data_IF_174895188527
#
_entry.id   IF_174895188527
#
_cell.length_a   1.000
_cell.length_b   1.000
_cell.length_c   1.000
_cell.angle_alpha   90.00
_cell.angle_beta   90.00
_cell.angle_gamma   90.00
#
_symmetry.space_group_name_H-M   'P 1'
#
loop_
_entity.id
_entity.type
_entity.pdbx_description
1 polymer ?
#
# COMPACT_ATOMS: atom_id res chain seq x y z
N UNK A 1 -7.04 12.49 -34.66
CA UNK A 1 -5.68 13.11 -34.79
C UNK A 1 -5.13 14.05 -33.59
N UNK A 2 -3.89 13.33 -33.19
CA UNK A 2 -3.83 13.52 -32.07
C UNK A 2 -3.92 14.73 -31.01
N UNK A 3 -3.67 14.27 -29.59
CA UNK A 3 -3.12 15.40 -28.66
C UNK A 3 -2.80 14.65 -27.54
N UNK A 4 -1.52 13.90 -26.68
CA UNK A 4 -1.03 14.11 -26.00
C UNK A 4 -1.25 14.56 -24.84
N UNK A 5 -1.44 14.27 -23.46
CA UNK A 5 -1.08 14.65 -22.21
C UNK A 5 -1.20 13.78 -21.52
N UNK A 6 0.18 13.43 -21.10
CA UNK A 6 0.72 12.58 -19.65
C UNK A 6 1.75 14.09 -19.34
N UNK A 7 1.56 13.83 -17.90
CA UNK A 7 2.61 14.86 -17.63
C UNK A 7 3.78 14.50 -17.66
N UNK A 8 4.72 15.29 -18.60
CA UNK A 8 6.04 14.91 -18.78
C UNK A 8 6.53 15.34 -17.90
N UNK A 9 7.11 14.15 -17.08
CA UNK A 9 8.13 14.22 -16.38
C UNK A 9 9.50 13.04 -17.56
N UNK A 10 9.89 13.83 -18.44
CA UNK A 10 10.88 12.79 -19.66
C UNK A 10 11.37 11.58 -18.83
N UNK A 11 10.64 10.31 -19.11
CA UNK A 11 10.99 9.41 -18.35
C UNK A 11 12.41 8.78 -19.27
N UNK A 12 13.38 8.18 -18.58
CA UNK A 12 14.45 7.26 -18.79
C UNK A 12 13.51 5.94 -19.49
N UNK A 13 14.16 5.23 -19.92
CA UNK A 13 13.59 3.70 -20.77
C UNK A 13 13.45 2.94 -19.52
N UNK A 14 14.16 2.98 -17.97
CA UNK A 14 13.82 2.81 -17.01
C UNK A 14 12.93 3.34 -16.02
N UNK A 15 12.74 4.50 -15.90
CA UNK A 15 11.58 5.23 -14.92
C UNK A 15 10.13 4.80 -15.55
N UNK A 16 9.99 4.41 -16.56
CA UNK A 16 8.83 4.17 -17.17
C UNK A 16 8.68 2.67 -16.67
N UNK A 17 9.79 1.82 -16.04
CA UNK A 17 9.59 0.31 -15.82
C UNK A 17 8.85 0.54 -14.02
N UNK A 18 9.53 1.56 -13.57
CA UNK A 18 9.39 1.47 -11.84
C UNK A 18 8.20 2.29 -11.42
N UNK A 19 7.28 3.07 -12.48
CA UNK A 19 6.09 3.69 -12.23
C UNK A 19 5.16 2.92 -12.54
N UNK A 20 5.03 1.58 -13.96
CA UNK A 20 4.54 0.88 -14.04
C UNK A 20 4.19 0.02 -12.62
N UNK A 21 5.44 -0.59 -11.72
CA UNK A 21 5.34 -1.38 -10.87
C UNK A 21 4.61 -1.30 -9.42
N UNK A 22 5.04 0.34 -9.38
CA UNK A 22 4.28 1.28 -8.44
C UNK A 22 2.93 1.17 -8.47
N UNK A 23 2.07 2.04 -9.33
CA UNK A 23 0.96 1.80 -10.02
C UNK A 23 0.47 0.51 -9.95
N UNK A 24 1.14 -0.57 -10.28
CA UNK A 24 0.22 -1.88 -9.67
C UNK A 24 0.38 -2.01 -8.57
N UNK A 25 0.94 -1.98 -7.41
CA UNK A 25 0.82 -2.38 -6.06
C UNK A 25 -0.68 -1.40 -5.62
N UNK A 26 -0.70 -0.22 -6.20
CA UNK A 26 -1.98 0.38 -5.73
C UNK A 26 -3.37 -0.01 -5.99
N UNK A 27 -3.32 -0.53 -7.27
CA UNK A 27 -4.17 -0.13 -7.79
C UNK A 27 -4.94 -2.09 -8.23
N UNK A 28 -4.17 -3.16 -8.64
CA UNK A 28 -4.86 -4.52 -8.95
C UNK A 28 -5.71 -4.96 -8.02
N UNK A 29 -6.35 -4.68 -6.95
CA UNK A 29 -7.04 -5.04 -6.03
C UNK A 29 -8.42 -4.05 -6.07
N UNK A 30 -8.65 -2.58 -6.69
CA UNK A 30 -9.76 -2.27 -6.44
C UNK A 30 -11.13 -2.74 -7.15
N UNK A 31 -10.65 -3.89 -8.02
CA UNK A 31 -11.56 -5.26 -8.73
C UNK A 31 -11.59 -6.09 -8.16
N UNK A 32 -11.90 -6.50 -7.15
CA UNK A 32 -12.15 -7.22 -6.57
C UNK A 32 -13.53 -7.50 -5.52
N UNK A 33 -13.05 -5.89 -4.93
CA UNK A 33 -14.23 -5.58 -4.16
C UNK A 33 -15.85 -5.30 -4.86
N UNK A 34 -16.46 -5.09 -6.27
CA UNK A 34 -17.04 -4.64 -6.84
C UNK A 34 -18.10 -6.01 -6.59
N UNK A 35 -17.60 -7.17 -6.84
CA UNK A 35 -17.99 -8.63 -6.86
C UNK A 35 -19.38 -8.83 -5.69
N UNK A 36 -18.43 -8.33 -4.68
CA UNK A 36 -18.84 -9.23 -3.32
C UNK A 36 -19.98 -8.28 -2.25
N UNK A 37 -20.20 -6.58 -2.98
CA UNK A 37 -21.17 -5.80 -2.56
C UNK A 37 -22.32 -6.20 -2.79
N UNK A 38 -22.88 -6.74 -4.01
CA UNK A 38 -24.44 -7.09 -5.01
C UNK A 38 -25.09 -7.84 -3.93
N UNK A 39 -24.76 -8.61 -2.79
CA UNK A 39 -25.60 -9.91 -2.61
C UNK A 39 -26.26 -10.18 -1.31
N UNK A 40 -26.30 -8.42 -0.37
CA UNK A 40 -26.83 -8.67 0.85
C UNK A 40 -27.75 -7.44 0.71
N UNK A 41 -29.41 -8.05 1.25
CA UNK A 41 -30.61 -7.33 1.72
C UNK A 41 -30.42 -6.10 2.83
N UNK A 42 -30.85 -5.43 3.03
CA UNK A 42 -30.98 -4.23 4.49
C UNK A 42 -31.83 -4.40 5.08
N UNK A 43 -32.08 -5.06 6.43
CA UNK A 43 -32.47 -5.04 7.31
C UNK A 43 -32.79 -4.14 8.13
N UNK A 44 -33.95 -3.68 8.82
CA UNK A 44 -34.51 -2.91 9.69
C UNK A 44 -34.19 -2.92 11.11
N UNK A 45 -33.01 -1.73 11.54
CA UNK A 45 -33.11 -2.46 13.36
C UNK A 45 -33.43 -1.05 13.62
N UNK A 46 -34.66 -1.36 14.73
CA UNK A 46 -35.57 -0.35 15.48
C UNK A 46 -34.74 0.37 16.88
N UNK A 47 -34.52 1.29 17.05
CA UNK A 47 -33.76 2.10 18.15
C UNK A 47 -34.53 2.22 19.48
N UNK A 48 -34.03 1.56 20.33
CA UNK A 48 -34.64 2.27 21.50
C UNK A 48 -34.33 3.20 22.38
N UNK A 49 -34.77 4.20 22.29
CA UNK A 49 -34.07 5.42 23.34
C UNK A 49 -34.14 5.54 24.65
N UNK A 50 -33.24 5.40 25.53
CA UNK A 50 -33.21 5.77 26.87
C UNK A 50 -32.08 5.21 28.06
N UNK A 51 -31.37 6.53 28.59
CA UNK A 51 -30.96 6.64 29.45
C UNK A 51 -29.41 6.74 29.44
N UNK A 52 -28.87 8.38 29.66
CA UNK A 52 -27.57 8.83 29.07
C UNK A 52 -26.95 8.55 30.55
N UNK A 53 -25.84 7.53 30.62
CA UNK A 53 -25.13 7.56 32.53
C UNK A 53 -24.49 9.27 32.29
N UNK A 54 -24.80 9.64 33.33
CA UNK A 54 -23.49 10.64 33.38
C UNK A 54 -22.10 10.50 33.60
N UNK A 55 -21.67 11.44 32.33
CA UNK A 55 -20.40 11.87 32.38
C UNK A 55 -19.15 12.04 33.45
N UNK A 56 -18.54 11.30 33.86
CA UNK A 56 -17.73 11.48 35.11
C UNK A 56 -16.36 11.02 33.92
N UNK A 57 -16.06 12.34 33.44
CA UNK A 57 -14.34 12.15 32.66
C UNK A 57 -14.17 13.46 32.37
N UNK A 58 -13.31 14.19 33.02
CA UNK A 58 -12.30 15.51 32.95
C UNK A 58 -11.29 14.75 32.46
N UNK A 59 -11.06 14.21 31.30
CA UNK A 59 -10.32 14.17 30.63
C UNK A 59 -9.72 15.08 29.82
N UNK A 60 -8.87 15.93 30.12
CA UNK A 60 -7.90 16.91 29.31
C UNK A 60 -6.56 16.35 28.47
N UNK A 61 -6.82 14.66 28.41
CA UNK A 61 -5.69 13.67 27.55
C UNK A 61 -6.12 13.28 25.89
N UNK A 62 -7.04 13.55 25.84
CA UNK A 62 -7.67 13.66 24.47
C UNK A 62 -7.18 14.12 23.49
N UNK A 63 -6.51 15.39 23.85
CA UNK A 63 -5.80 16.90 23.18
C UNK A 63 -4.59 16.46 23.22
N UNK A 64 -4.16 15.53 23.88
CA UNK A 64 -2.51 14.74 23.47
C UNK A 64 -2.46 14.24 22.16
N UNK A 65 -2.97 14.66 21.22
CA UNK A 65 -2.36 14.13 20.11
C UNK A 65 -1.05 12.85 19.75
N UNK A 66 -1.16 11.83 20.18
CA UNK A 66 0.08 11.03 20.37
C UNK A 66 0.79 11.04 19.36
N UNK A 67 2.30 11.37 19.52
CA UNK A 67 3.25 11.29 18.01
C UNK A 67 2.78 9.79 17.06
N UNK A 68 2.00 10.23 16.08
CA UNK A 68 1.32 8.81 15.75
C UNK A 68 1.00 9.34 14.33
N UNK A 69 0.40 8.32 13.71
CA UNK A 69 -0.46 8.41 12.69
C UNK A 69 -1.61 9.49 12.34
N UNK A 70 -1.78 10.30 12.16
CA UNK A 70 -2.82 11.53 11.51
C UNK A 70 -3.66 10.63 10.11
N UNK A 71 -4.88 10.35 9.97
CA UNK A 71 -5.60 9.59 9.16
C UNK A 71 -6.14 11.23 8.13
N UNK A 72 -6.04 12.03 8.27
CA UNK A 72 -6.31 13.54 7.77
C UNK A 72 -5.16 13.96 6.97
N UNK A 73 -3.49 12.85 6.69
CA UNK A 73 -2.82 13.48 5.78
C UNK A 73 -2.85 13.67 4.92
N UNK A 74 -3.90 13.27 3.79
CA UNK A 74 -4.40 13.61 2.69
C UNK A 74 -4.90 15.21 2.18
N UNK A 75 -5.19 15.55 3.66
CA UNK A 75 -5.97 16.73 2.82
C UNK A 75 -4.42 17.65 3.22
N UNK A 76 -3.49 17.80 3.89
CA UNK A 76 -2.17 18.66 4.52
C UNK A 76 -1.54 18.76 3.38
N UNK A 77 -1.47 17.20 2.21
CA UNK A 77 -1.01 17.05 1.17
C UNK A 77 -1.95 17.57 -0.31
N UNK A 78 -3.22 17.59 0.11
CA UNK A 78 -3.75 18.45 -1.42
C UNK A 78 -3.45 19.94 -1.21
N UNK A 79 -3.80 20.74 0.36
CA UNK A 79 -3.15 21.94 0.41
C UNK A 79 -2.28 22.32 0.02
N UNK A 80 -1.06 21.58 0.62
CA UNK A 80 0.41 21.66 -0.25
C UNK A 80 0.58 22.17 -1.22
N UNK A 81 0.22 20.98 -1.92
CA UNK A 81 0.15 20.62 -3.48
C UNK A 81 -0.17 21.44 -4.61
N UNK A 82 -1.50 22.29 -4.04
CA UNK A 82 -2.45 23.61 -4.56
C UNK A 82 -1.52 24.37 -4.16
N UNK A 83 -0.28 25.19 -3.52
CA UNK A 83 0.07 26.32 -3.64
C UNK A 83 1.09 27.11 -4.36
N UNK A 84 0.87 28.28 -5.12
CA UNK A 84 1.36 28.68 -6.44
C UNK A 84 3.12 28.44 -6.29
N UNK A 85 3.76 28.57 -4.89
CA UNK A 85 4.90 28.85 -4.74
C UNK A 85 5.64 27.12 -4.64
N UNK A 86 4.81 26.02 -4.46
CA UNK A 86 5.41 25.19 -4.12
C UNK A 86 5.02 24.25 -5.69
N UNK A 87 4.11 24.82 -6.60
CA UNK A 87 4.22 24.57 -7.87
C UNK A 87 5.47 25.18 -8.88
N UNK A 88 5.16 26.19 -8.57
CA UNK A 88 6.52 26.85 -9.34
C UNK A 88 7.99 26.05 -8.84
N UNK A 89 8.08 25.46 -7.85
CA UNK A 89 9.47 25.00 -7.04
C UNK A 89 9.81 23.66 -7.53
N UNK A 90 8.38 22.72 -7.78
CA UNK A 90 8.61 21.98 -8.65
C UNK A 90 8.35 21.58 -10.18
N UNK A 91 8.52 23.19 -10.79
CA UNK A 91 8.20 23.25 -12.16
C UNK A 91 6.97 22.38 -12.51
N UNK A 92 5.80 22.64 -11.80
CA UNK A 92 4.24 21.56 -12.04
C UNK A 92 3.49 22.79 -12.49
N UNK A 93 2.43 23.14 -13.18
CA UNK A 93 1.32 23.87 -13.45
C UNK A 93 2.16 24.54 -14.87
N UNK A 94 3.13 24.61 -15.04
CA UNK A 94 3.74 25.66 -16.32
C UNK A 94 2.60 26.31 -17.33
N UNK A 95 1.98 25.36 -18.08
CA UNK A 95 0.53 25.80 -19.08
C UNK A 95 -0.32 25.93 -18.06
N UNK A 96 -0.94 26.16 -17.13
CA UNK A 96 -2.06 26.62 -16.34
C UNK A 96 -2.83 25.74 -16.91
N UNK A 97 -3.15 24.21 -15.70
CA UNK A 97 -4.13 23.21 -16.13
C UNK A 97 -5.33 23.40 -15.22
N UNK A 98 -6.40 23.40 -16.04
CA UNK A 98 -8.00 24.09 -15.25
C UNK A 98 -8.42 23.35 -14.01
N UNK A 99 -7.92 22.80 -13.38
CA UNK A 99 -8.31 21.82 -12.86
C UNK A 99 -7.05 21.78 -11.42
N UNK A 100 -7.63 22.05 -9.77
CA UNK A 100 -6.46 21.77 -8.64
C UNK A 100 -5.54 20.41 -8.93
N UNK A 101 -4.43 19.85 -8.59
CA UNK A 101 -4.50 19.11 -7.85
C UNK A 101 -5.13 18.11 -6.88
N UNK A 102 -5.45 17.15 -7.26
CA UNK A 102 -5.97 15.99 -6.19
C UNK A 102 -5.00 14.50 -6.50
N UNK A 103 -5.51 13.97 -5.05
CA UNK A 103 -4.60 12.58 -4.83
C UNK A 103 -5.41 11.38 -5.86
N UNK A 104 -6.23 11.54 -6.60
CA UNK A 104 -6.66 10.86 -7.30
C UNK A 104 -7.62 11.77 -8.53
N UNK A 105 -7.57 10.82 -9.39
CA UNK A 105 -8.40 11.43 -10.46
C UNK A 105 -9.84 10.76 -10.84
N UNK A 106 -11.07 11.44 -10.51
CA UNK A 106 -12.05 11.11 -10.59
C UNK A 106 -12.87 10.99 -12.18
N UNK A 107 -12.09 11.70 -12.99
CA UNK A 107 -12.27 11.38 -14.24
C UNK A 107 -12.26 10.23 -15.00
N UNK A 108 -11.05 9.35 -14.60
CA UNK A 108 -10.64 7.66 -15.32
C UNK A 108 -11.87 6.89 -13.80
N UNK A 109 -12.99 6.93 -14.40
CA UNK A 109 -13.90 5.91 -13.71
C UNK A 109 -13.73 4.57 -13.96
N UNK A 110 -13.80 4.08 -14.85
CA UNK A 110 -13.23 2.78 -15.26
C UNK A 110 -12.35 2.99 -16.31
N UNK A 111 -11.35 1.56 -16.31
CA UNK A 111 -10.06 0.86 -16.85
C UNK A 111 -10.51 -0.66 -17.43
N UNK A 112 -10.34 -1.06 -18.86
CA UNK A 112 -10.63 -1.74 -19.31
C UNK A 112 -9.62 -2.62 -19.27
N UNK A 113 -8.08 -1.99 -19.38
CA UNK A 113 -6.91 -2.68 -19.26
C UNK A 113 -6.46 -3.47 -18.25
N UNK A 114 -7.11 -4.70 -17.36
CA UNK A 114 -7.46 -5.19 -15.95
C UNK A 114 -6.77 -6.54 -16.48
N UNK A 115 -6.01 -7.16 -16.51
CA UNK A 115 -5.58 -8.69 -16.65
C UNK A 115 -6.03 -8.86 -15.03
N UNK A 116 -6.67 -10.56 -15.03
CA UNK A 116 -7.24 -10.65 -13.64
C UNK A 116 -6.27 -11.34 -13.01
N UNK A 117 -5.12 -11.83 -13.38
CA UNK A 117 -3.89 -11.89 -12.96
C UNK A 117 -2.91 -11.75 -13.48
N UNK A 118 -1.72 -11.13 -12.41
CA UNK A 118 -0.43 -10.93 -12.50
C UNK A 118 1.18 -12.47 -12.25
N UNK A 119 0.52 -13.50 -12.04
CA UNK A 119 1.47 -14.46 -11.48
C UNK A 119 1.93 -15.02 -13.14
N UNK A 120 1.39 -14.92 -14.25
CA UNK A 120 2.33 -16.03 -15.20
C UNK A 120 3.65 -14.57 -15.18
N UNK A 121 3.37 -13.09 -15.18
CA UNK A 121 4.03 -12.18 -15.41
C UNK A 121 5.71 -12.67 -14.30
N UNK A 122 5.05 -12.76 -12.59
CA UNK A 122 5.42 -13.14 -11.69
C UNK A 122 6.57 -14.41 -12.25
N UNK A 123 6.24 -15.38 -12.39
CA UNK A 123 6.61 -16.72 -13.02
C UNK A 123 7.95 -16.53 -13.68
N UNK A 124 7.22 -15.65 -15.05
CA UNK A 124 8.49 -14.93 -16.04
C UNK A 124 9.40 -14.40 -15.65
N UNK A 125 9.54 -13.43 -14.60
CA UNK A 125 10.67 -12.36 -14.15
C UNK A 125 11.54 -13.76 -12.98
N UNK A 126 10.51 -14.96 -12.20
CA UNK A 126 11.70 -15.47 -11.34
C UNK A 126 12.54 -16.57 -12.41
N UNK A 127 12.03 -16.74 -13.03
CA UNK A 127 12.43 -17.47 -14.41
C UNK A 127 14.11 -17.25 -15.04
N UNK A 128 13.47 -15.64 -15.35
CA UNK A 128 14.73 -15.07 -15.49
C UNK A 128 15.57 -14.25 -14.56
N UNK A 129 15.53 -14.78 -13.47
CA UNK A 129 17.21 -14.67 -12.27
C UNK A 129 16.31 -13.52 -11.48
N UNK A 130 15.15 -12.50 -11.75
CA UNK A 130 14.76 -11.40 -11.03
C UNK A 130 14.35 -11.89 -9.44
N UNK A 131 15.25 -11.26 -8.74
CA UNK A 131 15.20 -11.15 -7.59
C UNK A 131 13.41 -10.20 -7.18
N UNK A 132 12.42 -11.29 -6.61
CA UNK A 132 11.05 -10.68 -6.39
C UNK A 132 11.14 -10.67 -5.03
N UNK A 133 10.45 -9.69 -4.21
CA UNK A 133 9.86 -9.35 -2.94
C UNK A 133 8.42 -8.92 -3.20
N UNK A 134 8.03 -9.65 -2.05
CA UNK A 134 6.29 -9.22 -2.16
C UNK A 134 5.81 -8.95 -1.02
N UNK A 135 5.29 -8.00 -0.70
CA UNK A 135 5.13 -7.71 0.93
C UNK A 135 3.54 -6.55 1.07
N UNK A 136 3.11 -6.81 2.41
CA UNK A 136 2.07 -6.86 2.42
C UNK A 136 1.80 -5.95 4.49
N UNK A 137 0.81 -5.56 4.59
CA UNK A 137 0.56 -5.00 6.14
C UNK A 137 -0.72 -5.46 6.60
N UNK A 138 -0.13 -6.45 7.65
CA UNK A 138 -1.18 -7.59 8.01
C UNK A 138 -2.31 -6.78 8.16
N UNK A 139 -2.77 -5.60 8.95
CA UNK A 139 -4.23 -4.94 9.15
C UNK A 139 -4.70 -4.30 7.86
N UNK A 140 -3.86 -4.51 6.95
CA UNK A 140 -5.08 -4.15 5.83
C UNK A 140 -6.38 -5.28 5.26
N UNK A 141 -7.25 -4.12 5.38
CA UNK A 141 -8.51 -5.13 5.47
C UNK A 141 -8.85 -4.62 3.88
N UNK A 142 -8.48 -3.88 2.51
CA UNK A 142 -8.53 -3.70 1.49
C UNK A 142 -7.77 -5.26 0.54
N UNK A 143 -6.23 -5.48 0.71
CA UNK A 143 -5.79 -6.22 0.38
C UNK A 143 -4.98 -7.23 1.23
N UNK A 144 -5.87 -7.70 2.02
CA UNK A 144 -5.83 -8.50 3.11
C UNK A 144 -3.94 -9.42 2.43
N UNK A 145 -3.03 -10.06 3.76
CA UNK A 145 -2.24 -11.14 3.43
C UNK A 145 -2.98 -12.28 3.25
N UNK A 146 -3.63 -13.09 3.63
CA UNK A 146 -4.73 -13.66 2.87
C UNK A 146 -4.62 -14.20 1.56
N UNK A 147 -5.07 -13.05 0.84
CA UNK A 147 -5.40 -13.05 -0.71
C UNK A 147 -4.08 -13.28 -0.96
N UNK A 148 -2.94 -12.48 -0.57
CA UNK A 148 -1.77 -12.56 -0.91
C UNK A 148 -0.95 -13.69 -0.98
N UNK A 149 -0.98 -14.37 0.06
CA UNK A 149 -0.59 -15.87 0.50
C UNK A 149 -1.04 -16.70 -0.48
N UNK A 150 -2.83 -16.61 -0.88
CA UNK A 150 -3.29 -17.51 -1.51
C UNK A 150 -3.03 -17.52 -2.71
N UNK A 151 -2.54 -16.02 -3.50
CA UNK A 151 -2.39 -15.91 -4.71
C UNK A 151 -0.49 -16.32 -4.88
N UNK A 152 0.19 -16.80 -4.16
CA UNK A 152 1.24 -16.65 -4.36
C UNK A 152 1.37 -18.65 -4.22
N UNK A 153 0.74 -18.77 -3.25
CA UNK A 153 0.58 -19.61 -3.34
C UNK A 153 0.33 -21.06 -4.61
N UNK A 154 -0.95 -20.63 -5.57
CA UNK A 154 -0.79 -20.77 -7.14
C UNK A 154 0.30 -20.85 -7.66
N UNK A 155 1.18 -20.10 -7.63
CA UNK A 155 2.76 -20.67 -8.40
C UNK A 155 3.42 -21.42 -8.01
N UNK A 156 2.97 -22.69 -7.00
CA UNK A 156 3.60 -23.94 -7.02
C UNK A 156 5.15 -23.83 -6.61
N UNK A 157 5.82 -22.54 -5.94
CA UNK A 157 7.08 -22.52 -5.92
C UNK A 157 7.76 -23.26 -4.41
N UNK A 158 8.49 -23.90 -4.70
CA UNK A 158 9.60 -24.59 -3.41
C UNK A 158 9.49 -23.71 -2.57
N UNK A 159 8.97 -23.98 -0.91
CA UNK A 159 9.53 -23.41 -0.05
C UNK A 159 10.53 -23.62 0.11
N UNK A 160 11.64 -22.53 0.69
CA UNK A 160 13.01 -22.95 1.38
C UNK A 160 13.56 -22.69 2.68
N UNK A 161 12.00 -21.24 3.04
CA UNK A 161 11.98 -21.62 4.64
C UNK A 161 10.67 -21.40 4.74
N UNK A 162 10.24 -21.89 5.50
CA UNK A 162 8.72 -21.96 6.12
C UNK A 162 8.36 -20.25 6.81
N UNK A 163 6.83 -20.07 7.22
CA UNK A 163 6.49 -18.89 7.75
C UNK A 163 7.19 -18.39 9.65
N UNK A 164 8.14 -17.77 8.73
CA UNK A 164 9.07 -17.51 10.22
C UNK A 164 9.38 -15.96 10.49
N UNK A 165 9.42 -15.41 11.86
CA UNK A 165 9.47 -14.25 12.31
C UNK A 165 10.54 -13.47 11.61
N UNK A 166 10.58 -12.07 11.42
CA UNK A 166 12.01 -11.09 11.03
C UNK A 166 11.65 -10.31 12.80
N UNK A 167 12.83 -9.79 12.81
CA UNK A 167 13.23 -8.75 13.82
C UNK A 167 13.41 -7.47 13.25
N UNK A 168 13.03 -6.34 14.29
CA UNK A 168 13.49 -5.21 13.98
C UNK A 168 14.76 -4.65 14.84
N UNK A 169 15.58 -3.78 15.09
CA UNK A 169 16.48 -3.24 15.65
C UNK A 169 16.41 -2.78 17.83
N UNK A 170 14.62 -3.16 17.83
CA UNK A 170 14.35 -2.82 18.86
C UNK A 170 14.01 -4.77 20.05
N UNK A 171 14.23 -5.41 19.15
CA UNK A 171 14.29 -6.84 20.07
C UNK A 171 12.53 -6.95 19.73
N UNK A 172 11.98 -6.69 18.63
CA UNK A 172 10.46 -6.71 18.50
C UNK A 172 10.11 -7.47 17.15
N UNK A 173 9.34 -8.17 16.89
CA UNK A 173 8.70 -9.17 15.82
C UNK A 173 8.23 -7.84 15.30
N UNK A 174 8.84 -8.03 13.89
CA UNK A 174 8.60 -6.82 12.59
C UNK A 174 7.23 -7.41 11.50
N UNK A 175 7.38 -8.50 11.56
CA UNK A 175 6.78 -9.36 10.86
C UNK A 175 6.78 -10.76 10.80
N UNK A 176 6.48 -11.18 9.96
CA UNK A 176 6.89 -12.69 9.59
C UNK A 176 7.20 -12.70 7.69
N UNK A 177 7.93 -13.65 7.37
CA UNK A 177 8.66 -14.19 6.16
C UNK A 177 8.45 -15.29 5.34
N UNK A 178 8.10 -15.47 4.57
CA UNK A 178 8.05 -17.40 3.56
C UNK A 178 9.09 -17.34 2.61
N UNK A 179 10.30 -17.73 2.29
CA UNK A 179 11.36 -17.61 1.26
C UNK A 179 10.75 -19.03 0.47
N UNK A 180 10.27 -18.33 -0.90
CA UNK A 180 9.94 -19.56 -1.96
C UNK A 180 11.53 -19.42 -2.69
N UNK A 181 12.13 -20.19 -3.60
CA UNK A 181 12.64 -20.23 -4.39
C UNK A 181 12.63 -19.44 -5.79
N UNK A 182 13.31 -18.30 -5.52
CA UNK A 182 12.94 -17.00 -6.71
C UNK A 182 12.42 -15.76 -5.75
N UNK A 183 11.71 -15.99 -4.68
CA UNK A 183 10.13 -14.69 -4.64
C UNK A 183 10.14 -15.42 -3.07
N UNK A 184 10.38 -13.97 -2.40
CA UNK A 184 10.78 -13.88 -0.61
C UNK A 184 8.85 -13.01 -0.64
N UNK A 185 8.18 -13.96 0.17
CA UNK A 185 6.67 -12.94 1.07
C UNK A 185 7.28 -12.50 2.27
N UNK A 186 6.57 -10.80 2.55
CA UNK A 186 6.63 -10.37 4.01
C UNK A 186 5.55 -9.71 4.27
N UNK A 187 5.51 -9.95 5.74
CA UNK A 187 4.82 -9.28 6.51
C UNK A 187 4.98 -8.73 7.16
N UNK A 188 4.60 -7.26 7.32
CA UNK A 188 4.49 -6.02 8.80
C UNK A 188 3.79 -5.83 9.47
N UNK A 189 3.91 -5.97 10.52
CA UNK A 189 2.97 -6.34 11.91
C UNK A 189 2.91 -4.99 12.19
N UNK A 190 1.22 -4.64 12.33
CA UNK A 190 0.13 -3.56 12.51
C UNK A 190 0.37 -2.65 11.28
N UNK A 191 0.45 -2.93 10.39
CA UNK A 191 1.01 -2.13 9.02
C UNK A 191 -0.87 -2.40 8.45
N UNK A 192 -1.36 -1.33 7.82
CA UNK A 192 -2.23 -0.94 7.24
C UNK A 192 -2.00 -1.22 5.17
N UNK A 193 -2.66 -0.80 4.62
CA UNK A 193 -2.55 -0.93 3.35
C UNK A 193 -0.57 0.18 2.65
N UNK A 194 -1.24 1.35 3.28
CA UNK A 194 0.45 1.97 3.23
C UNK A 194 1.46 2.16 4.32
N UNK A 195 1.90 0.31 4.26
CA UNK A 195 3.35 -0.09 5.17
C UNK A 195 3.71 1.15 5.92
N UNK A 196 4.51 2.08 4.78
CA UNK A 196 5.56 3.19 5.12
C UNK A 196 4.95 4.34 6.39
N UNK A 197 3.70 4.59 5.84
CA UNK A 197 2.54 5.44 6.52
C UNK A 197 2.51 5.06 8.37
N UNK A 198 2.36 3.83 8.34
CA UNK A 198 1.93 3.17 9.51
C UNK A 198 3.17 2.69 10.32
N UNK A 199 3.87 1.89 9.79
CA UNK A 199 5.15 1.26 10.07
C UNK A 199 6.48 2.23 9.49
N UNK A 200 6.95 3.38 9.53
CA UNK A 200 7.99 3.93 8.89
C UNK A 200 9.08 3.29 8.99
N UNK A 201 10.19 2.78 10.42
CA UNK A 201 11.13 1.94 10.71
C UNK A 201 11.49 0.21 10.39
N UNK A 202 9.95 -0.15 10.31
CA UNK A 202 9.81 -1.25 9.36
C UNK A 202 10.09 -1.66 7.96
N UNK A 203 9.37 -0.54 7.66
CA UNK A 203 9.43 -0.43 6.09
C UNK A 203 10.67 -0.13 5.45
N UNK A 204 11.45 0.85 6.05
CA UNK A 204 12.80 1.20 5.71
C UNK A 204 13.71 0.01 6.20
N UNK A 205 14.13 -0.98 6.94
CA UNK A 205 14.55 -1.71 7.51
C UNK A 205 14.15 -2.96 5.90
N UNK A 206 12.80 -2.83 5.44
CA UNK A 206 12.51 -4.09 4.50
C UNK A 206 13.73 -3.16 3.03
N UNK A 207 12.91 -1.91 3.01
CA UNK A 207 14.02 -2.39 1.38
C UNK A 207 15.22 -1.60 1.95
N UNK A 208 16.12 -1.36 3.00
CA UNK A 208 17.71 -1.41 3.02
C UNK A 208 18.03 -3.04 2.99
N UNK A 209 17.49 -3.81 3.32
CA UNK A 209 17.19 -5.50 3.37
C UNK A 209 16.91 -6.08 1.63
N UNK A 210 16.25 -5.88 1.27
CA UNK A 210 15.68 -5.66 -0.38
C UNK A 210 17.43 -5.11 -0.92
N UNK A 211 17.42 -4.27 -1.25
CA UNK A 211 18.37 -2.81 -2.03
C UNK A 211 19.91 -4.07 -1.62
N UNK A 212 19.69 -4.16 -0.34
CA UNK A 212 21.35 -4.79 0.41
C UNK A 212 21.35 -6.42 -0.43
N UNK A 213 20.27 -6.91 -1.02
CA UNK A 213 20.27 -8.07 -1.06
C UNK A 213 20.40 -9.54 0.49
N UNK A 214 20.03 -8.89 1.13
CA UNK A 214 20.13 -9.40 2.96
C UNK A 214 18.82 -9.79 3.11
N UNK A 215 18.94 -10.86 3.43
CA UNK A 215 17.39 -11.65 4.40
C UNK A 215 17.44 -10.56 5.70
N UNK A 216 16.07 -10.75 5.73
CA UNK A 216 15.29 -9.99 6.96
C UNK A 216 16.23 -10.50 8.53
N UNK A 217 16.18 -10.00 9.49
CA UNK A 217 17.48 -10.85 10.87
C UNK A 217 16.25 -11.89 11.29
N UNK A 218 16.39 -12.81 11.54
CA UNK A 218 15.71 -14.06 11.87
C UNK A 218 15.74 -14.24 13.67
N UNK A 219 16.66 -13.61 14.06
CA UNK A 219 16.34 -13.37 15.40
C UNK A 219 16.55 -12.18 15.76
N UNK A 220 16.06 -11.81 17.27
CA UNK A 220 16.21 -10.47 17.73
C UNK A 220 17.30 -10.03 18.26
N UNK A 221 17.70 -8.64 17.78
CA UNK A 221 19.12 -8.06 17.68
C UNK A 221 18.85 -6.44 18.75
#
# INVERSE_FOLDING_TARGET
MNIHLMAAIKPSTNTLMYTKLWICIVYILQLVLIAISAALPLENFHMIRGVAPRLISNIDEWHRRPSGYDPCLSDYTEIYMNRPDVQKALHANITRIPYPWTHCSNNITFWSDAPSSILPIISKLIAGGLRIWVYSGDTDGRIPVTATRLSLKKLGLKINQDWSPWYTDKKQVGGWTVEYEGLMFVTVRGAGHQVPSFKPRQALQLLVHFLANKKLPSAPF
#
